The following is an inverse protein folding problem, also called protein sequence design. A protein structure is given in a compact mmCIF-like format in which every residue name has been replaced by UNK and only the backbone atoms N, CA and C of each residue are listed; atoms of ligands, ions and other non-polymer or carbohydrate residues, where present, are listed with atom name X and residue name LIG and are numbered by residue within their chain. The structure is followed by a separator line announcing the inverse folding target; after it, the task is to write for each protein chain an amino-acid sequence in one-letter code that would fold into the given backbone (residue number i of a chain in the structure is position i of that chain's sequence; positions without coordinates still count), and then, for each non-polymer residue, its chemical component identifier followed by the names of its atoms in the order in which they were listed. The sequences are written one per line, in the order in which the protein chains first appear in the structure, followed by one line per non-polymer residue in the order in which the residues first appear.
data_IF_356727578383
#
_entry.id   IF_356727578383
#
_cell.length_a   1.000
_cell.length_b   1.000
_cell.length_c   1.000
_cell.angle_alpha   90.00
_cell.angle_beta   90.00
_cell.angle_gamma   90.00
#
_symmetry.space_group_name_H-M   'P 1'
#
loop_
_entity.id
_entity.type
_entity.pdbx_description
1 polymer ?
#
# COMPACT_ATOMS: atom_id res chain seq x y z
N UNK A 1 17.75 -19.28 -9.37
CA UNK A 1 16.93 -18.98 -8.80
C UNK A 1 15.94 -19.23 -9.14
N UNK A 2 14.79 -20.52 -8.61
CA UNK A 2 13.45 -20.08 -9.24
C UNK A 2 12.72 -19.03 -8.70
N UNK A 3 11.95 -18.11 -9.66
CA UNK A 3 11.09 -17.28 -9.76
C UNK A 3 9.85 -17.30 -8.46
N UNK A 4 9.93 -16.55 -7.19
CA UNK A 4 8.86 -17.05 -6.68
C UNK A 4 7.48 -16.27 -7.74
N UNK A 5 6.55 -17.20 -7.27
CA UNK A 5 5.05 -16.54 -7.88
C UNK A 5 4.50 -15.65 -7.01
N UNK A 6 3.85 -14.75 -8.14
CA UNK A 6 3.06 -13.68 -7.47
C UNK A 6 2.11 -14.11 -5.93
N UNK A 7 2.35 -13.16 -4.95
CA UNK A 7 1.15 -13.20 -3.86
C UNK A 7 -0.19 -13.68 -4.03
N UNK A 8 -0.68 -14.19 -3.80
CA UNK A 8 -2.08 -14.12 -3.91
C UNK A 8 -3.32 -12.72 -3.15
N UNK A 9 -3.83 -12.74 -4.16
CA UNK A 9 -4.73 -10.70 -3.66
C UNK A 9 -5.16 -11.17 -2.34
N UNK A 10 -6.27 -12.14 -2.55
CA UNK A 10 -6.60 -12.60 -1.14
C UNK A 10 -6.11 -12.46 0.39
N UNK A 11 -4.51 -12.45 0.07
CA UNK A 11 -3.97 -11.83 1.01
C UNK A 11 -3.86 -10.69 1.23
N UNK A 12 -4.76 -9.22 0.89
CA UNK A 12 -4.59 -7.93 0.73
C UNK A 12 -5.83 -8.23 2.10
N UNK A 13 -5.70 -8.15 3.48
CA UNK A 13 -6.40 -7.70 4.41
C UNK A 13 -5.99 -7.89 5.63
N UNK A 14 -6.34 -6.95 6.69
CA UNK A 14 -5.87 -6.58 8.05
C UNK A 14 -5.63 -5.24 8.29
N UNK A 15 -4.34 -5.29 9.06
CA UNK A 15 -3.86 -4.37 9.24
C UNK A 15 -2.65 -3.59 8.17
N UNK A 16 -2.45 -2.41 7.26
CA UNK A 16 -2.04 -2.27 6.56
C UNK A 16 -1.03 -1.16 7.31
N UNK A 17 0.15 -0.87 7.17
CA UNK A 17 1.18 0.46 7.84
C UNK A 17 2.19 0.70 6.57
N UNK A 18 1.56 1.94 6.78
CA UNK A 18 3.26 2.53 6.36
C UNK A 18 4.77 2.78 7.14
N UNK A 19 5.73 2.35 6.63
CA UNK A 19 6.62 3.08 6.95
C UNK A 19 7.71 4.22 6.14
N UNK A 20 7.43 5.28 6.77
CA UNK A 20 7.91 6.97 5.61
C UNK A 20 9.11 7.35 6.13
N UNK A 21 9.62 7.48 5.69
CA UNK A 21 10.93 8.62 5.24
C UNK A 21 11.03 10.07 5.94
N UNK A 22 9.55 10.14 6.34
CA UNK A 22 9.09 11.40 6.61
C UNK A 22 10.31 12.09 8.05
N UNK A 23 11.23 13.17 8.30
CA UNK A 23 12.16 13.42 9.47
C UNK A 23 11.08 13.63 10.48
N UNK A 24 9.44 13.97 10.58
CA UNK A 24 8.76 14.31 11.64
C UNK A 24 8.38 13.12 12.21
N UNK A 25 8.52 11.37 12.21
CA UNK A 25 8.71 10.56 12.73
C UNK A 25 9.92 10.37 13.42
N UNK A 26 10.78 10.29 14.44
CA UNK A 26 11.59 9.76 15.15
C UNK A 26 12.33 8.38 14.67
N UNK A 27 11.99 7.39 13.96
CA UNK A 27 12.20 6.12 13.30
C UNK A 27 12.55 6.19 12.08
N UNK A 28 13.46 5.04 12.04
CA UNK A 28 13.88 4.95 10.13
C UNK A 28 12.51 3.97 9.97
N UNK A 29 12.35 3.64 8.71
CA UNK A 29 11.54 2.38 7.86
C UNK A 29 11.64 1.60 8.30
N UNK A 30 12.74 1.19 8.50
CA UNK A 30 12.91 -0.60 9.21
C UNK A 30 12.55 -0.54 10.83
N UNK A 31 13.01 0.50 11.30
CA UNK A 31 12.28 0.41 13.05
C UNK A 31 10.69 0.55 12.76
N UNK A 32 10.13 1.57 12.08
CA UNK A 32 8.65 1.39 11.82
C UNK A 32 7.96 0.00 11.17
N UNK A 33 9.01 -0.63 10.31
CA UNK A 33 8.08 -1.91 9.84
C UNK A 33 7.82 -3.07 10.83
N UNK A 34 9.39 -2.79 11.90
CA UNK A 34 9.83 -3.61 12.74
C UNK A 34 8.68 -3.57 13.91
N UNK A 35 8.06 -2.66 14.30
CA UNK A 35 7.61 -2.67 15.76
C UNK A 35 5.89 -2.64 14.79
N UNK A 36 5.46 -2.22 13.55
CA UNK A 36 3.84 -2.83 13.15
C UNK A 36 4.00 -3.91 12.79
N UNK A 37 4.95 -4.96 12.46
CA UNK A 37 4.85 -6.31 12.53
C UNK A 37 4.80 -7.20 13.80
N UNK A 38 5.84 -6.67 14.65
CA UNK A 38 5.38 -6.80 16.35
C UNK A 38 4.00 -6.41 16.96
N UNK A 39 3.42 -5.49 16.57
CA UNK A 39 1.97 -5.47 16.25
C UNK A 39 0.93 -5.86 15.91
N UNK A 40 0.89 -7.11 14.90
CA UNK A 40 0.38 -7.74 14.07
C UNK A 40 -0.02 -6.96 12.59
N UNK A 41 0.48 -6.30 12.27
CA UNK A 41 0.49 -5.47 10.65
C UNK A 41 0.69 -6.78 9.87
N UNK A 42 -0.11 -7.15 8.86
CA UNK A 42 -0.41 -8.16 7.97
C UNK A 42 0.40 -7.75 6.66
N UNK A 43 0.67 -6.56 6.30
CA UNK A 43 1.09 -5.84 5.34
C UNK A 43 2.22 -4.57 6.03
N UNK A 44 3.39 -4.60 5.53
CA UNK A 44 4.27 -3.46 5.77
C UNK A 44 4.83 -2.45 3.79
N UNK A 45 4.36 -0.94 4.14
CA UNK A 45 4.68 -0.77 2.59
C UNK A 45 5.70 0.41 2.95
N UNK A 46 6.77 -0.01 2.33
CA UNK A 46 7.85 1.35 2.19
C UNK A 46 7.41 2.33 1.76
N UNK A 47 7.31 3.60 1.81
CA UNK A 47 7.18 4.94 1.27
C UNK A 47 8.33 5.73 1.56
N UNK A 48 9.38 5.51 0.65
CA UNK A 48 10.92 6.62 0.79
C UNK A 48 9.92 7.75 -0.70
N UNK A 49 10.39 9.04 0.12
CA UNK A 49 9.92 10.11 -0.83
C UNK A 49 11.10 11.22 -0.73
N UNK A 50 12.05 10.78 -0.03
CA UNK A 50 13.37 11.63 0.10
C UNK A 50 14.55 11.01 0.25
N UNK A 51 14.58 10.05 0.37
CA UNK A 51 15.65 9.01 0.41
C UNK A 51 16.27 8.77 -1.22
N UNK A 52 17.39 8.50 -1.34
CA UNK A 52 18.01 7.88 -2.34
C UNK A 52 17.43 6.78 -3.07
N UNK A 53 17.48 6.27 -4.24
CA UNK A 53 17.58 5.05 -4.49
C UNK A 53 18.30 3.86 -4.14
N UNK A 54 19.69 4.33 -3.66
CA UNK A 54 20.52 3.20 -3.23
C UNK A 54 19.54 3.08 -1.38
N UNK A 55 19.20 4.23 -0.76
CA UNK A 55 18.83 3.87 1.10
C UNK A 55 17.62 3.19 0.59
N UNK A 56 16.35 3.54 -0.13
CA UNK A 56 15.22 2.48 -0.61
C UNK A 56 15.44 1.33 -0.56
N UNK A 57 16.44 0.85 -1.54
CA UNK A 57 16.65 -0.56 -1.91
C UNK A 57 17.13 -0.78 -0.83
N UNK A 58 18.09 -0.46 0.25
CA UNK A 58 18.66 -0.92 1.46
C UNK A 58 17.03 -1.16 2.36
N UNK A 59 16.87 -0.43 2.78
CA UNK A 59 15.25 -0.54 3.55
C UNK A 59 14.17 -1.04 2.37
N UNK A 60 13.93 -1.28 1.68
CA UNK A 60 13.19 -2.20 0.72
C UNK A 60 13.85 -3.66 1.00
N UNK A 61 14.51 -4.31 1.08
CA UNK A 61 15.20 -5.58 1.92
C UNK A 61 15.21 -5.90 2.67
N UNK A 62 15.39 -5.08 3.73
CA UNK A 62 15.12 -5.25 5.30
C UNK A 62 13.79 -5.29 5.71
N UNK A 63 13.34 -4.77 5.39
CA UNK A 63 11.64 -4.52 5.28
C UNK A 63 11.08 -5.61 4.60
N UNK A 64 11.23 -6.12 3.22
CA UNK A 64 10.87 -7.45 2.79
C UNK A 64 11.08 -8.39 3.17
N UNK A 65 12.54 -8.48 4.08
CA UNK A 65 12.99 -9.62 5.15
C UNK A 65 12.10 -9.76 6.82
N UNK A 66 11.79 -8.96 6.82
CA UNK A 66 11.38 -8.59 7.93
C UNK A 66 9.68 -9.25 7.83
N UNK A 67 9.10 -8.76 6.78
CA UNK A 67 7.75 -9.11 6.63
C UNK A 67 7.13 -10.48 6.26
N UNK A 68 8.46 -11.19 5.38
CA UNK A 68 8.50 -12.84 5.19
C UNK A 68 8.60 -13.83 5.89
N UNK A 69 9.65 -12.79 7.30
CA UNK A 69 9.72 -13.80 8.19
C UNK A 69 8.68 -13.71 9.20
N UNK A 70 7.85 -12.36 9.21
CA UNK A 70 6.49 -12.36 9.90
C UNK A 70 4.88 -13.30 9.22
N UNK A 71 5.16 -13.67 7.96
CA UNK A 71 4.20 -13.94 7.73
C UNK A 71 3.02 -12.85 6.57
N UNK A 72 3.83 -11.74 6.83
CA UNK A 72 3.07 -10.21 6.42
C UNK A 72 3.24 -10.12 4.92
N UNK A 73 3.02 -9.40 3.93
CA UNK A 73 3.60 -9.08 2.80
C UNK A 73 4.18 -7.81 3.00
N UNK A 74 5.31 -7.29 2.16
CA UNK A 74 6.22 -6.04 1.51
C UNK A 74 5.52 -5.59 0.32
N UNK A 75 4.84 -3.89 0.35
CA UNK A 75 4.77 -2.90 -0.15
C UNK A 75 5.97 -1.98 -0.63
N UNK A 76 5.66 -1.52 -1.87
CA UNK A 76 6.70 -0.50 -2.38
C UNK A 76 5.82 0.41 -2.93
N UNK A 77 5.81 1.95 -2.54
CA UNK A 77 5.18 2.79 -2.82
C UNK A 77 5.81 3.57 -4.77
N UNK A 78 5.02 3.29 -4.90
CA UNK A 78 5.22 3.96 -7.08
C UNK A 78 5.83 3.28 -7.59
N UNK A 79 7.34 2.76 -7.17
CA UNK A 79 8.73 2.46 -7.90
C UNK A 79 7.86 0.67 -7.95
N UNK A 80 7.54 0.44 -8.99
CA UNK A 80 8.00 -0.99 -9.10
C UNK A 80 9.50 -1.71 -9.61
N UNK A 81 9.72 -0.95 -10.37
CA UNK A 81 11.24 -1.91 -10.39
C UNK A 81 12.03 -1.76 -9.16
N UNK A 82 12.27 -0.57 -8.68
CA UNK A 82 12.43 -1.04 -6.88
C UNK A 82 11.52 -2.12 -5.77
N UNK A 83 10.20 -2.07 -5.99
CA UNK A 83 9.58 -3.44 -5.52
C UNK A 83 10.46 -4.16 -5.83
N UNK A 84 10.38 -4.80 -7.45
CA UNK A 84 11.11 -6.05 -7.89
C UNK A 84 12.53 -6.35 -7.42
N UNK A 85 13.65 -5.03 -7.16
CA UNK A 85 14.70 -5.32 -6.66
C UNK A 85 15.07 -6.02 -5.18
N UNK A 86 13.78 -5.01 -4.32
CA UNK A 86 14.00 -5.30 -3.19
C UNK A 86 13.10 -6.62 -2.34
N UNK A 87 12.68 -7.03 -3.87
CA UNK A 87 11.66 -8.58 -3.49
C UNK A 87 10.94 -8.24 -2.54
N UNK A 88 10.29 -7.50 -2.66
CA UNK A 88 8.75 -6.85 -1.89
C UNK A 88 7.66 -7.74 -3.22
N UNK A 89 6.30 -7.94 -2.39
CA UNK A 89 5.56 -8.91 -3.01
C UNK A 89 4.01 -7.83 -4.20
N UNK A 90 4.55 -6.46 -4.02
CA UNK A 90 3.47 -5.58 -4.37
C UNK A 90 4.33 -4.23 -4.36
N UNK A 91 3.27 -3.18 -5.37
CA UNK A 91 4.06 -2.11 -5.75
C UNK A 91 2.46 -1.25 -5.23
N UNK A 92 2.35 -0.30 -4.72
CA UNK A 92 1.21 0.75 -4.29
C UNK A 92 1.60 2.09 -5.45
N UNK A 93 0.42 3.08 -6.17
CA UNK A 93 0.47 3.27 -6.43
C UNK A 93 -0.14 4.38 -6.56
N UNK A 94 -0.48 5.29 -6.64
CA UNK A 94 -1.19 6.99 -7.04
C UNK A 94 -1.84 6.98 -8.00
N UNK A 95 -2.52 8.23 -8.44
CA UNK A 95 -3.42 8.61 -9.72
C UNK A 95 -2.50 9.59 -10.58
N UNK A 96 -1.11 10.15 -10.30
CA UNK A 96 -0.06 10.81 -11.02
C UNK A 96 1.15 9.66 -11.32
N UNK A 97 1.37 8.76 -10.72
CA UNK A 97 2.31 7.63 -10.89
C UNK A 97 2.18 6.96 -11.91
N UNK A 98 2.98 6.04 -12.99
CA UNK A 98 3.26 5.15 -13.59
C UNK A 98 2.21 4.40 -13.66
N UNK A 99 0.88 4.47 -14.70
CA UNK A 99 -0.19 3.70 -14.86
C UNK A 99 -0.20 2.43 -14.39
N UNK A 100 -0.92 1.51 -14.24
CA UNK A 100 -0.93 0.34 -13.66
C UNK A 100 -0.57 -0.73 -15.24
N UNK A 101 -1.47 -0.73 -15.95
CA UNK A 101 -1.50 -1.49 -17.74
C UNK A 101 0.00 -0.82 -18.12
N UNK A 102 1.05 0.12 -17.76
CA UNK A 102 1.85 0.28 -18.51
C UNK A 102 3.36 -0.72 -17.41
N UNK A 103 3.15 -0.98 -16.47
CA UNK A 103 3.81 -2.39 -15.73
C UNK A 103 4.16 -3.45 -16.84
N UNK A 104 5.07 -3.84 -17.16
CA UNK A 104 5.47 -4.61 -17.64
C UNK A 104 4.96 -5.78 -17.02
N UNK A 105 4.01 -6.57 -18.31
CA UNK A 105 3.25 -8.14 -18.11
C UNK A 105 4.17 -9.10 -17.33
N UNK A 106 5.47 -9.42 -17.40
CA UNK A 106 6.19 -9.93 -16.41
C UNK A 106 6.20 -9.94 -15.05
N UNK A 107 5.92 -8.45 -14.92
CA UNK A 107 6.44 -7.36 -13.77
C UNK A 107 5.07 -7.88 -12.74
N UNK A 108 3.82 -7.64 -13.39
CA UNK A 108 2.87 -7.86 -13.30
C UNK A 108 2.54 -9.22 -12.69
N UNK A 109 3.29 -9.97 -13.47
CA UNK A 109 2.88 -11.66 -13.13
C UNK A 109 3.84 -11.61 -11.52
N UNK A 110 4.34 -10.89 -10.79
CA UNK A 110 5.39 -11.19 -10.24
C UNK A 110 4.83 -9.98 -8.79
N UNK A 111 4.66 -9.08 -9.19
CA UNK A 111 3.87 -8.08 -7.81
C UNK A 111 2.50 -7.86 -8.17
N UNK A 112 2.11 -7.71 -6.70
CA UNK A 112 0.36 -7.01 -6.27
C UNK A 112 0.72 -5.75 -6.97
N UNK A 113 -0.44 -5.24 -6.92
CA UNK A 113 -0.70 -4.07 -8.06
C UNK A 113 -1.60 -3.04 -7.17
N UNK A 114 -1.23 -2.44 -6.18
CA UNK A 114 -2.59 -1.66 -5.39
C UNK A 114 -2.45 -0.37 -6.02
N UNK A 115 -3.97 0.57 -6.66
CA UNK A 115 -3.96 1.45 -7.00
C UNK A 115 -4.85 2.30 -5.75
N UNK A 116 -4.48 3.80 -5.53
CA UNK A 116 -4.93 4.97 -4.47
C UNK A 116 -6.03 5.52 -5.23
N UNK A 117 -7.19 5.65 -4.69
CA UNK A 117 -8.52 6.26 -5.38
C UNK A 117 -9.27 7.22 -4.25
N UNK A 118 -9.41 8.11 -5.10
CA UNK A 118 -10.32 9.35 -3.75
C UNK A 118 -11.39 9.41 -4.23
N UNK A 119 -12.03 9.38 -5.29
CA UNK A 119 -13.71 9.10 -5.76
C UNK A 119 -14.45 8.03 -6.05
N UNK A 120 -15.26 7.76 -5.97
CA UNK A 120 -16.45 6.52 -6.80
C UNK A 120 -16.37 6.38 -8.77
N UNK A 121 -15.40 7.41 -9.11
CA UNK A 121 -15.17 7.20 -10.58
C UNK A 121 -13.70 7.14 -10.75
N UNK A 122 -12.83 7.21 -9.74
CA UNK A 122 -11.50 6.95 -10.21
C UNK A 122 -11.39 5.15 -9.50
N UNK A 123 -12.48 4.71 -8.47
CA UNK A 123 -12.68 3.39 -8.49
C UNK A 123 -13.65 2.86 -9.21
N UNK A 124 -14.10 3.11 -9.84
CA UNK A 124 -14.50 2.30 -11.57
C UNK A 124 -13.87 2.18 -12.31
N UNK A 125 -13.16 3.46 -12.39
CA UNK A 125 -11.63 3.42 -13.51
C UNK A 125 -10.73 2.37 -13.07
N UNK A 126 -10.48 2.30 -11.81
CA UNK A 126 -9.39 1.22 -11.53
C UNK A 126 -10.15 -0.39 -11.91
N UNK A 127 -11.04 -0.60 -11.90
CA UNK A 127 -11.96 -2.09 -12.49
C UNK A 127 -11.45 -2.49 -13.71
N UNK A 128 -11.19 -1.41 -14.57
CA UNK A 128 -10.42 -1.71 -15.45
C UNK A 128 -9.33 -1.38 -15.81
N UNK A 129 -8.67 -1.79 -14.97
CA UNK A 129 -6.91 -1.40 -14.83
C UNK A 129 -6.74 -2.92 -14.27
N UNK A 130 -5.36 -3.41 -14.72
CA UNK A 130 -5.03 -4.15 -13.98
C UNK A 130 -4.27 -4.10 -12.18
N UNK A 131 -4.79 -3.59 -12.13
CA UNK A 131 -4.90 -3.69 -10.38
C UNK A 131 -5.48 -4.65 -9.23
N UNK A 132 -4.37 -5.66 -8.31
CA UNK A 132 -5.12 -6.24 -7.57
C UNK A 132 -5.66 -5.88 -6.39
N UNK A 133 -5.91 -4.29 -5.67
CA UNK A 133 -6.36 -4.01 -5.01
C UNK A 133 -6.69 -2.46 -4.91
N UNK A 134 -7.58 -1.26 -4.38
CA UNK A 134 -7.40 -0.54 -4.09
C UNK A 134 -7.94 0.45 -3.05
N UNK A 135 -7.12 1.23 -2.46
CA UNK A 135 -7.25 2.23 -1.75
C UNK A 135 -7.78 3.14 -1.81
N UNK A 136 -8.59 3.64 -0.56
CA UNK A 136 -9.74 4.51 -0.85
C UNK A 136 -9.07 5.54 0.19
N UNK A 137 -9.23 6.97 0.22
CA UNK A 137 -8.82 7.59 1.16
C UNK A 137 -8.84 9.06 0.55
N UNK A 138 -8.59 10.19 1.72
CA UNK A 138 -8.05 10.52 3.44
C UNK A 138 -9.80 9.90 3.88
N UNK A 139 -9.73 9.16 4.37
CA UNK A 139 -11.44 8.49 5.41
C UNK A 139 -11.74 9.86 6.23
N UNK A 140 -10.75 10.11 6.79
CA UNK A 140 -10.71 11.14 7.55
C UNK A 140 -10.00 12.17 7.69
N UNK A 141 -9.58 12.93 8.40
CA UNK A 141 -8.67 14.41 7.79
C UNK A 141 -7.42 13.81 8.26
N UNK A 142 -6.15 14.22 7.39
CA UNK A 142 -4.83 13.53 7.45
C UNK A 142 -3.66 14.91 7.70
N UNK A 143 -3.06 14.73 7.97
CA UNK A 143 -1.58 15.85 7.30
C UNK A 143 -0.52 15.20 6.55
N UNK A 144 -0.42 14.11 7.30
CA UNK A 144 0.72 12.56 6.60
C UNK A 144 1.36 13.13 5.68
N UNK A 145 0.11 13.07 4.73
CA UNK A 145 0.39 13.74 3.31
C UNK A 145 -0.16 15.06 2.94
N UNK A 146 0.46 15.52 2.39
CA UNK A 146 0.02 17.08 1.26
C UNK A 146 -1.27 16.48 0.37
N UNK A 147 -2.44 16.73 0.61
CA UNK A 147 -3.53 15.99 -0.39
C UNK A 147 -4.64 17.20 -0.04
N UNK A 148 -4.89 17.62 -1.87
CA UNK A 148 -5.82 18.18 -1.36
C UNK A 148 -7.49 17.85 -1.60
N UNK A 149 -7.51 16.77 -1.15
CA UNK A 149 -8.74 15.66 -0.68
C UNK A 149 -8.68 15.87 0.60
N UNK A 150 -9.91 16.22 1.03
CA UNK A 150 -10.67 16.65 2.15
C UNK A 150 -11.29 15.20 2.72
N UNK A 151 -11.58 14.85 3.96
CA UNK A 151 -12.16 13.52 4.36
C UNK A 151 -13.20 13.41 4.03
N UNK A 152 -13.66 12.15 3.44
CA UNK A 152 -14.28 11.39 2.38
C UNK A 152 -15.43 10.45 3.58
N UNK A 153 -15.56 10.38 4.50
CA UNK A 153 -16.41 9.70 5.46
C UNK A 153 -16.25 7.99 5.03
N UNK A 154 -17.29 7.35 6.00
CA UNK A 154 -17.48 5.70 6.04
C UNK A 154 -18.51 5.45 4.82
N UNK A 155 -19.34 6.56 4.51
CA UNK A 155 -20.04 5.84 3.60
C UNK A 155 -19.67 6.43 1.87
N UNK A 156 -18.65 6.80 2.04
CA UNK A 156 -17.84 7.00 0.71
C UNK A 156 -16.92 5.44 0.45
N UNK A 157 -16.96 5.48 1.62
CA UNK A 157 -16.12 3.58 1.95
C UNK A 157 -16.99 2.65 1.19
N UNK A 158 -17.63 2.81 2.27
CA UNK A 158 -18.88 1.62 1.76
C UNK A 158 -19.26 1.67 0.15
N UNK A 159 -20.05 2.70 -0.38
CA UNK A 159 -19.88 3.09 -1.73
C UNK A 159 -18.59 2.68 -2.67
N UNK A 160 -17.29 2.56 -2.33
CA UNK A 160 -16.35 2.41 -3.33
C UNK A 160 -15.78 0.59 -2.90
N UNK A 161 -16.07 0.29 -1.77
CA UNK A 161 -16.21 -1.37 -1.26
C UNK A 161 -16.86 -2.28 -1.82
N UNK A 162 -18.47 -1.38 -2.42
CA UNK A 162 -18.76 -2.05 -3.40
C UNK A 162 -18.58 -1.63 -4.77
N UNK A 163 -18.29 -1.21 -4.84
CA UNK A 163 -17.47 -0.80 -6.69
C UNK A 163 -16.25 -1.89 -7.00
N UNK A 164 -15.29 -1.83 -5.90
CA UNK A 164 -14.04 -2.20 -6.04
C UNK A 164 -14.49 -3.65 -6.24
N UNK A 165 -15.71 -4.60 -5.12
CA UNK A 165 -15.57 -6.53 -5.09
C UNK A 165 -15.39 -7.03 -6.54
N UNK A 166 -15.18 -7.97 -6.52
CA UNK A 166 -14.48 -9.05 -5.39
C UNK A 166 -13.31 -8.07 -5.40
N UNK A 167 -12.56 -6.54 -5.37
CA UNK A 167 -11.23 -6.79 -5.36
C UNK A 167 -11.06 -6.21 -3.75
N UNK A 168 -9.99 -6.64 -3.28
CA UNK A 168 -9.82 -5.40 -1.88
C UNK A 168 -9.72 -4.38 -2.00
N UNK A 169 -10.52 -3.70 -0.76
CA UNK A 169 -10.52 -2.20 -0.42
C UNK A 169 -9.39 -2.13 0.61
N UNK A 170 -8.60 -1.27 0.71
CA UNK A 170 -7.51 -0.72 1.81
C UNK A 170 -8.14 0.73 2.01
N UNK A 171 -8.80 1.00 2.95
CA UNK A 171 -9.40 2.25 3.55
C UNK A 171 -8.30 3.42 4.33
N UNK A 172 -7.84 4.36 3.64
CA UNK A 172 -6.52 4.88 4.68
C UNK A 172 -6.91 6.48 4.68
N UNK A 173 -6.00 6.86 5.55
CA UNK A 173 -6.04 8.31 5.91
C UNK A 173 -6.92 8.91 7.41
N UNK A 174 -6.46 9.08 8.34
CA UNK A 174 -6.69 9.98 9.45
C UNK A 174 -7.10 8.94 10.27
N UNK A 175 -6.90 7.08 9.88
CA UNK A 175 -7.82 6.31 10.95
C UNK A 175 -6.43 6.01 11.95
N UNK A 176 -7.27 6.04 13.49
CA UNK A 176 -6.51 5.65 14.71
C UNK A 176 -7.10 4.47 15.09
N UNK A 177 -6.74 4.31 16.78
CA UNK A 177 -7.30 3.34 17.23
C UNK A 177 -8.91 3.16 17.34
N UNK A 178 -8.84 4.39 17.78
CA UNK A 178 -10.83 5.03 18.29
C UNK A 178 -11.58 4.44 16.98
N UNK A 179 -11.27 5.13 15.43
CA UNK A 179 -11.56 5.29 13.98
C UNK A 179 -11.50 4.11 13.49
N UNK A 180 -10.79 2.95 13.94
CA UNK A 180 -10.92 1.77 13.04
C UNK A 180 -11.82 1.27 13.04
N UNK A 181 -12.48 0.32 14.11
CA UNK A 181 -13.82 -0.10 14.10
C UNK A 181 -14.40 0.33 13.54
N UNK A 182 -14.97 1.67 12.99
CA UNK A 182 -15.70 2.30 11.96
C UNK A 182 -15.75 1.60 10.90
N UNK A 183 -14.16 1.64 10.06
CA UNK A 183 -13.93 1.14 8.94
C UNK A 183 -14.27 -0.19 8.22
N UNK A 184 -13.61 -0.72 9.12
CA UNK A 184 -13.56 -2.55 8.65
C UNK A 184 -14.78 -3.26 8.71
N UNK A 185 -15.74 -2.67 8.97
CA UNK A 185 -17.47 -2.99 8.92
C UNK A 185 -18.14 -3.88 7.95
#
# INVERSE_FOLDING_TARGET
MARAAKADARGIGGLYVLADDDPRWPHDPVEQARAALAGGARIVQLRAKRATDREALAWGEAIAALAHAAGALCFVNDRFDLALACGADGVHLGQDDLPPARIPAAARARLLVGLSTHTPEQARAAAREPVDCVAFGPVFGTTSKQSPWTARGLEAVAEVARIAAPRPLVAIGGIDAARAGGVVR
#
